data_IF_299653203890
#
_entry.id   IF_299653203890
#
_cell.length_a   1.000
_cell.length_b   1.000
_cell.length_c   1.000
_cell.angle_alpha   90.00
_cell.angle_beta   90.00
_cell.angle_gamma   90.00
#
_symmetry.space_group_name_H-M   'P 1'
#
loop_
_entity.id
_entity.type
_entity.pdbx_description
1 polymer ?
#
# COMPACT_ATOMS: atom_id res chain seq x y z
N UNK A 1 9.77 -2.67 15.06
CA UNK A 1 10.14 -2.65 13.55
C UNK A 1 9.22 -3.58 12.54
N UNK A 2 8.14 -3.04 12.28
CA UNK A 2 6.93 -3.86 11.48
C UNK A 2 7.57 -4.15 10.34
N UNK A 3 7.34 -5.96 10.06
CA UNK A 3 8.03 -6.52 9.26
C UNK A 3 7.93 -5.66 8.05
N UNK A 4 6.51 -5.29 7.49
CA UNK A 4 6.12 -4.74 6.37
C UNK A 4 6.85 -3.33 5.74
N UNK A 5 6.26 -3.25 5.05
CA UNK A 5 6.92 -2.01 3.91
C UNK A 5 5.86 -0.53 3.84
N UNK A 6 6.65 0.52 3.88
CA UNK A 6 6.13 1.50 3.99
C UNK A 6 4.72 1.52 3.39
N UNK A 7 3.45 2.19 4.52
CA UNK A 7 2.57 2.69 3.97
C UNK A 7 1.46 0.89 4.27
N UNK A 8 2.19 0.41 5.14
CA UNK A 8 1.40 -0.68 5.45
C UNK A 8 1.43 -0.68 7.29
N UNK A 9 0.04 -1.19 7.88
CA UNK A 9 0.00 -0.55 8.93
C UNK A 9 -1.03 -1.89 9.27
N UNK A 10 -0.50 -2.34 10.75
CA UNK A 10 -1.08 -3.60 11.64
C UNK A 10 -2.41 -2.94 12.59
N UNK A 11 -3.12 -3.49 12.61
CA UNK A 11 -4.79 -3.55 13.24
C UNK A 11 -5.21 -4.34 13.98
N UNK A 12 -5.32 -4.11 14.87
CA UNK A 12 -6.17 -5.44 15.96
C UNK A 12 -7.40 -5.21 15.68
N UNK A 13 -8.62 -5.95 15.37
CA UNK A 13 -10.11 -5.47 15.23
C UNK A 13 -11.04 -6.08 16.59
N UNK A 14 -11.83 -5.88 16.67
CA UNK A 14 -12.47 -5.42 18.00
C UNK A 14 -12.83 -6.92 18.25
N UNK A 15 -13.49 -7.71 16.70
CA UNK A 15 -13.41 -9.38 16.50
C UNK A 15 -12.16 -10.03 16.68
N UNK A 16 -11.06 -9.77 17.25
CA UNK A 16 -9.75 -10.36 17.23
C UNK A 16 -9.18 -10.75 16.46
N UNK A 17 -9.20 -10.60 14.99
CA UNK A 17 -8.57 -10.54 13.73
C UNK A 17 -7.14 -9.83 14.17
N UNK A 18 -5.98 -9.74 12.94
CA UNK A 18 -4.83 -9.29 13.21
C UNK A 18 -4.80 -9.25 11.57
N UNK A 19 -4.85 -7.33 10.99
CA UNK A 19 -4.64 -7.62 9.90
C UNK A 19 -3.77 -6.35 9.45
N UNK A 20 -3.26 -6.68 8.91
CA UNK A 20 -2.51 -5.47 7.32
C UNK A 20 -3.16 -5.14 6.80
N UNK A 21 -3.00 -3.59 6.79
CA UNK A 21 -4.08 -2.70 5.62
C UNK A 21 -2.26 -2.01 4.61
N UNK A 22 -2.59 -1.99 3.33
CA UNK A 22 -1.38 -1.67 2.74
C UNK A 22 -2.16 -0.34 2.01
N UNK A 23 -1.67 0.81 2.36
CA UNK A 23 -1.98 1.91 0.91
C UNK A 23 -0.50 2.36 0.94
N UNK A 24 -0.94 2.46 -1.04
CA UNK A 24 0.24 3.19 -1.99
C UNK A 24 0.15 4.47 -1.60
N UNK A 25 1.73 4.54 -0.79
CA UNK A 25 1.48 6.10 -0.29
C UNK A 25 1.87 6.82 -1.44
N UNK A 26 2.36 6.07 -2.52
CA UNK A 26 2.32 6.55 -4.12
C UNK A 26 3.98 7.07 -4.33
N UNK A 27 4.60 7.87 -5.46
CA UNK A 27 5.94 8.18 -5.98
C UNK A 27 5.72 9.72 -5.36
N UNK A 28 6.31 10.00 -4.44
CA UNK A 28 7.41 11.16 -3.85
C UNK A 28 8.40 11.53 -4.85
N UNK A 29 8.86 13.01 -4.25
CA UNK A 29 9.69 13.79 -5.74
C UNK A 29 10.90 13.15 -5.41
N UNK A 30 11.42 12.41 -4.25
CA UNK A 30 12.69 11.57 -4.36
C UNK A 30 12.58 10.39 -5.44
N UNK A 31 11.50 9.53 -5.21
CA UNK A 31 11.08 8.17 -5.78
C UNK A 31 10.99 8.99 -7.53
N UNK A 32 10.19 9.59 -7.62
CA UNK A 32 10.01 10.33 -9.34
C UNK A 32 11.85 11.06 -9.79
N UNK A 33 12.70 11.11 -9.02
CA UNK A 33 13.65 11.24 -9.71
C UNK A 33 14.55 10.51 -9.49
N UNK A 34 14.88 9.59 -8.92
CA UNK A 34 15.41 8.03 -9.07
C UNK A 34 14.59 6.95 -10.49
N UNK A 35 13.63 7.55 -10.42
CA UNK A 35 12.63 6.83 -11.98
C UNK A 35 13.24 7.64 -13.18
N UNK A 36 13.38 8.85 -13.23
CA UNK A 36 13.56 9.82 -14.58
C UNK A 36 15.18 9.36 -14.69
N UNK A 37 16.12 9.55 -13.70
CA UNK A 37 17.46 9.02 -14.22
C UNK A 37 17.42 7.78 -14.35
N UNK A 38 16.58 6.82 -14.39
CA UNK A 38 17.02 5.49 -14.83
C UNK A 38 15.59 5.18 -16.08
N UNK A 39 15.09 5.98 -16.30
CA UNK A 39 14.80 6.63 -18.01
C UNK A 39 15.45 6.51 -18.95
N UNK A 40 16.10 7.87 -18.36
CA UNK A 40 17.45 8.66 -19.06
C UNK A 40 18.32 8.09 -19.41
N UNK A 41 18.89 7.01 -18.42
CA UNK A 41 19.68 5.91 -18.49
C UNK A 41 19.70 5.11 -20.13
N UNK A 42 18.70 5.00 -20.20
CA UNK A 42 17.82 3.68 -21.18
C UNK A 42 17.29 4.94 -22.29
N UNK A 43 17.23 6.18 -22.20
CA UNK A 43 16.60 6.34 -23.76
C UNK A 43 15.60 6.58 -23.90
N UNK A 44 14.82 6.34 -22.54
CA UNK A 44 13.34 6.00 -22.19
C UNK A 44 12.81 7.49 -21.93
N UNK A 45 11.54 8.46 -22.81
CA UNK A 45 11.37 9.70 -21.85
C UNK A 45 10.78 9.45 -19.95
N UNK A 46 11.35 10.46 -19.23
CA UNK A 46 11.37 10.65 -18.33
C UNK A 46 9.55 10.20 -17.68
N UNK A 47 9.41 10.12 -16.50
CA UNK A 47 7.93 10.01 -15.64
C UNK A 47 6.96 11.38 -16.23
N UNK A 48 7.75 12.77 -15.85
CA UNK A 48 7.35 13.85 -15.62
C UNK A 48 7.23 14.44 -17.39
N UNK A 49 7.37 13.48 -18.42
CA UNK A 49 7.35 14.26 -20.19
C UNK A 49 6.00 13.92 -20.66
N UNK A 50 4.98 12.91 -19.44
CA UNK A 50 3.57 12.78 -19.70
C UNK A 50 3.41 11.34 -20.50
N UNK A 51 4.29 11.04 -21.22
CA UNK A 51 4.92 9.76 -21.69
C UNK A 51 3.91 8.72 -20.66
N UNK A 52 4.56 8.41 -19.93
CA UNK A 52 4.28 7.54 -18.42
C UNK A 52 3.32 8.01 -17.76
N UNK A 53 2.22 6.92 -17.21
CA UNK A 53 1.26 7.08 -16.21
C UNK A 53 1.49 6.45 -15.02
N UNK A 54 2.07 7.36 -13.92
CA UNK A 54 2.12 5.71 -12.64
C UNK A 54 0.96 5.76 -12.33
N UNK A 55 0.56 4.42 -12.50
CA UNK A 55 -0.47 3.07 -11.57
C UNK A 55 -0.23 3.34 -10.14
N UNK A 56 -1.36 3.86 -9.39
CA UNK A 56 -1.48 3.73 -7.95
C UNK A 56 -1.65 1.80 -7.53
N UNK A 57 -1.40 1.77 -6.61
CA UNK A 57 -1.89 0.67 -6.20
C UNK A 57 -3.36 0.59 -5.32
N UNK A 58 -4.35 -0.20 -5.51
CA UNK A 58 -5.00 -0.41 -4.45
C UNK A 58 -4.59 -0.55 -2.96
N UNK A 59 -5.73 0.23 -2.48
CA UNK A 59 -5.82 -0.03 -0.83
C UNK A 59 -6.31 -1.51 -0.49
N UNK A 60 -5.25 -2.12 0.21
CA UNK A 60 -5.41 -3.81 0.43
C UNK A 60 -5.40 -4.22 1.94
N UNK A 61 -6.15 -5.07 2.39
CA UNK A 61 -5.99 -5.87 3.45
C UNK A 61 -5.67 -7.22 3.72
N UNK A 62 -4.74 -7.59 4.29
CA UNK A 62 -3.72 -8.52 4.12
C UNK A 62 -4.65 -9.00 5.58
N UNK A 63 -4.42 -10.81 5.52
CA UNK A 63 -4.97 -11.41 7.20
C UNK A 63 -3.34 -11.87 7.82
N UNK A 64 -3.04 -11.38 9.00
CA UNK A 64 -1.31 -11.30 9.18
C UNK A 64 -1.82 -12.09 10.74
N UNK A 65 -0.62 -12.59 11.33
CA UNK A 65 -0.59 -12.73 12.60
C UNK A 65 -0.41 -12.09 13.51
N UNK A 66 -0.53 -12.22 14.91
CA UNK A 66 -1.16 -11.48 16.61
C UNK A 66 0.31 -10.46 16.69
N UNK A 67 1.52 -10.21 15.92
CA UNK A 67 2.19 -9.68 16.16
C UNK A 67 3.02 -8.73 14.58
N UNK A 68 1.66 -9.15 13.91
CA UNK A 68 2.20 -8.00 12.37
C UNK A 68 2.16 -9.39 11.26
N UNK A 69 3.12 -10.16 11.62
CA UNK A 69 3.73 -11.23 10.95
C UNK A 69 3.20 -11.77 9.36
N UNK A 70 3.35 -11.30 8.42
CA UNK A 70 2.83 -11.90 7.21
C UNK A 70 2.38 -13.69 7.06
N UNK A 71 1.25 -13.93 7.47
CA UNK A 71 0.76 -16.05 7.69
C UNK A 71 0.44 -15.80 6.31
N UNK A 72 -0.13 -14.81 5.13
CA UNK A 72 -0.45 -14.93 3.86
C UNK A 72 -0.27 -13.35 2.96
N UNK A 73 -0.16 -13.50 2.30
CA UNK A 73 -0.14 -12.39 0.67
C UNK A 73 -1.09 -12.20 0.53
N UNK A 74 -2.50 -13.44 0.26
CA UNK A 74 -3.48 -13.05 -0.20
C UNK A 74 -4.37 -11.66 -0.13
N UNK A 75 -4.78 -11.05 -0.84
CA UNK A 75 -5.16 -9.78 -0.92
C UNK A 75 -6.82 -10.39 -0.43
N UNK A 76 -7.03 -9.71 0.49
CA UNK A 76 -8.60 -10.36 1.75
C UNK A 76 -9.30 -9.05 0.59
N UNK A 77 -9.19 -8.11 0.58
CA UNK A 77 -9.71 -7.18 -0.02
C UNK A 77 -9.18 -6.21 -0.38
N UNK A 78 -9.89 -5.59 -1.77
CA UNK A 78 -9.00 -4.58 -2.30
C UNK A 78 -10.33 -3.40 -2.31
N UNK A 79 -9.77 -1.76 -2.42
CA UNK A 79 -10.11 -0.79 -2.29
C UNK A 79 -9.85 0.03 -3.30
N UNK A 80 -10.37 0.92 -3.99
CA UNK A 80 -9.69 1.88 -5.02
C UNK A 80 -8.44 2.94 -4.10
N UNK A 81 -7.52 3.15 -5.35
CA UNK A 81 -6.43 3.62 -4.78
C UNK A 81 -6.48 4.78 -3.86
N UNK A 82 -5.69 5.38 -2.95
CA UNK A 82 -6.08 6.22 -1.71
C UNK A 82 -6.73 6.56 -0.81
N UNK A 83 -8.06 5.06 -1.04
CA UNK A 83 -8.62 4.82 0.44
C UNK A 83 -7.72 4.88 1.47
N UNK A 84 -7.97 5.12 2.61
CA UNK A 84 -7.59 5.74 4.29
C UNK A 84 -7.34 4.20 4.78
N UNK A 85 -6.77 4.13 5.72
CA UNK A 85 -6.68 2.69 6.25
C UNK A 85 -8.09 2.50 6.89
N UNK A 86 -7.69 3.61 7.81
CA UNK A 86 -9.28 3.68 8.21
C UNK A 86 -10.60 3.21 7.20
N UNK A 87 -10.58 3.78 6.65
CA UNK A 87 -12.04 3.50 5.41
C UNK A 87 -11.95 2.21 4.93
N UNK A 88 -10.43 1.90 4.49
CA UNK A 88 -10.98 0.16 4.21
C UNK A 88 -11.03 -0.54 5.50
N UNK A 89 -10.97 -0.30 6.66
CA UNK A 89 -11.30 -1.53 7.54
C UNK A 89 -12.98 -0.97 8.02
N UNK A 90 -13.54 0.05 7.88
CA UNK A 90 -14.58 0.56 8.66
C UNK A 90 -15.89 -0.07 7.24
N UNK A 91 -15.33 -0.02 5.70
CA UNK A 91 -16.02 -0.70 4.70
C UNK A 91 -15.77 -2.09 4.83
N UNK A 92 -14.68 -2.74 5.15
CA UNK A 92 -14.82 -4.01 5.52
C UNK A 92 -15.76 -4.52 6.45
N UNK A 93 -16.47 -3.76 7.36
CA UNK A 93 -17.17 -3.98 8.02
C UNK A 93 -16.43 -3.81 10.23
N UNK A 94 -15.04 -3.76 9.69
CA UNK A 94 -14.58 -3.95 11.36
C UNK A 94 -14.19 -2.73 12.06
N UNK A 95 -14.89 -2.88 13.64
CA UNK A 95 -14.31 -2.11 14.49
C UNK A 95 -12.88 -1.98 14.80
N UNK A 96 -12.18 -0.87 14.71
CA UNK A 96 -10.54 -1.01 15.65
C UNK A 96 -10.94 -0.58 17.13
N UNK A 97 -10.19 -1.70 17.82
CA UNK A 97 -10.01 -2.06 18.96
C UNK A 97 -9.04 -0.78 19.63
#
# INVERSE_FOLDING_TARGET
MSPWGDGVVHYRTSDGRDLAVSVDAGVNALTTALINETLEAQGIPALDSGVHKVVVEPTVIIECGPNGEAITLDRWREYPPGTSHEDALRWAGFGIA
#
